data_IF_848101862625
#
_entry.id   IF_848101862625
#
_cell.length_a   1.000
_cell.length_b   1.000
_cell.length_c   1.000
_cell.angle_alpha   90.00
_cell.angle_beta   90.00
_cell.angle_gamma   90.00
#
_symmetry.space_group_name_H-M   'P 1'
#
loop_
_entity.id
_entity.type
_entity.pdbx_description
1 polymer ?
#
# COMPACT_ATOMS: atom_id res chain seq x y z
N UNK A 1 -14.70 14.82 4.08
CA UNK A 1 -16.26 13.56 3.67
C UNK A 1 -15.70 13.47 2.44
N UNK A 2 -15.32 12.39 2.14
CA UNK A 2 -15.38 11.96 0.74
C UNK A 2 -16.56 11.34 -0.03
N UNK A 3 -16.72 11.39 -1.09
CA UNK A 3 -18.08 11.34 -1.78
C UNK A 3 -18.30 9.27 -1.89
N UNK A 4 -19.18 8.85 -1.13
CA UNK A 4 -19.72 7.69 -1.78
C UNK A 4 -19.12 6.83 -2.82
N UNK A 5 -17.98 5.56 -2.92
CA UNK A 5 -18.23 5.26 -3.97
C UNK A 5 -19.20 3.98 -4.28
N UNK A 6 -19.17 3.28 -5.15
CA UNK A 6 -19.98 1.85 -5.00
C UNK A 6 -19.04 1.06 -4.99
N UNK A 7 -19.47 -0.53 -4.50
CA UNK A 7 -18.59 -1.63 -4.11
C UNK A 7 -18.07 -1.72 -5.32
N UNK A 8 -18.87 -1.94 -6.49
CA UNK A 8 -18.55 -2.21 -7.73
C UNK A 8 -17.10 -1.13 -8.52
N UNK A 9 -17.33 0.33 -8.28
CA UNK A 9 -16.57 0.84 -8.53
C UNK A 9 -15.15 0.86 -7.66
N UNK A 10 -14.87 0.46 -6.57
CA UNK A 10 -13.92 -0.03 -5.54
C UNK A 10 -13.14 -1.20 -6.67
N UNK A 11 -14.08 -1.89 -6.73
CA UNK A 11 -13.48 -3.41 -6.80
C UNK A 11 -12.68 -3.00 -8.56
N UNK A 12 -12.98 -1.98 -9.33
CA UNK A 12 -12.50 -2.30 -10.63
C UNK A 12 -11.40 -1.28 -10.45
N UNK A 13 -11.21 -0.30 -9.60
CA UNK A 13 -10.18 1.12 -9.28
C UNK A 13 -9.18 1.00 -8.17
N UNK A 14 -9.65 0.22 -7.17
CA UNK A 14 -8.62 0.26 -6.03
C UNK A 14 -7.33 -0.38 -5.83
N UNK A 15 -6.17 0.51 -5.52
CA UNK A 15 -4.77 -0.07 -6.61
C UNK A 15 -4.40 -1.50 -5.77
N UNK A 16 -5.07 -1.15 -4.25
CA UNK A 16 -4.60 -2.32 -3.85
C UNK A 16 -5.26 -3.77 -4.43
N UNK A 17 -6.77 -3.63 -4.70
CA UNK A 17 -7.16 -4.75 -5.30
C UNK A 17 -7.28 -4.83 -6.67
N UNK A 18 -6.60 -4.13 -7.17
CA UNK A 18 -5.63 -3.98 -8.88
C UNK A 18 -4.39 -4.98 -8.64
N UNK A 19 -3.37 -4.79 -7.44
CA UNK A 19 -2.36 -5.23 -7.23
C UNK A 19 -2.20 -6.54 -6.83
N UNK A 20 -2.82 -6.59 -6.04
CA UNK A 20 -3.68 -8.15 -5.08
C UNK A 20 -3.93 -8.94 -6.15
N UNK A 21 -4.33 -8.56 -7.16
CA UNK A 21 -5.29 -9.22 -8.34
C UNK A 21 -4.35 -9.56 -9.11
N UNK A 22 -3.06 -9.04 -9.26
CA UNK A 22 -2.60 -9.04 -10.58
C UNK A 22 -2.68 -8.05 -12.04
N UNK A 23 -3.74 -7.21 -11.38
CA UNK A 23 -3.68 -6.21 -12.92
C UNK A 23 -2.60 -5.43 -12.84
N UNK A 24 -2.06 -5.25 -11.95
CA UNK A 24 -0.97 -4.31 -11.92
C UNK A 24 0.43 -4.76 -10.92
N UNK A 25 1.11 -4.64 -11.58
CA UNK A 25 2.71 -4.76 -11.46
C UNK A 25 3.11 -4.73 -9.38
N UNK A 26 3.38 -5.29 -8.84
CA UNK A 26 4.02 -4.97 -7.53
C UNK A 26 5.30 -3.94 -7.31
N UNK A 27 5.48 -3.25 -6.55
CA UNK A 27 6.47 -2.23 -6.31
C UNK A 27 7.61 -3.25 -5.48
N UNK A 28 8.98 -2.72 -6.14
CA UNK A 28 10.15 -3.45 -5.46
C UNK A 28 11.07 -2.13 -5.12
N UNK A 29 10.58 -1.34 -4.31
CA UNK A 29 11.03 -0.21 -4.13
C UNK A 29 11.52 -0.61 -2.51
N UNK A 30 12.80 -0.01 -1.77
CA UNK A 30 13.36 -0.51 -0.48
C UNK A 30 12.43 0.79 0.36
N UNK A 31 12.14 0.33 1.53
CA UNK A 31 11.69 1.43 2.54
C UNK A 31 12.06 0.82 3.83
N UNK A 32 12.22 2.09 4.84
CA UNK A 32 12.62 1.78 6.18
C UNK A 32 11.07 2.23 6.57
N UNK A 33 10.66 0.85 7.49
CA UNK A 33 9.35 0.78 7.84
C UNK A 33 8.91 1.12 9.63
N UNK A 34 8.71 2.19 10.67
CA UNK A 34 8.65 2.03 11.99
C UNK A 34 8.06 0.93 12.61
N UNK A 35 9.00 0.32 13.49
CA UNK A 35 8.68 -0.95 14.55
C UNK A 35 9.17 -2.54 13.41
N UNK A 36 8.99 -1.63 12.01
CA UNK A 36 9.57 -3.51 11.69
C UNK A 36 11.27 -3.39 10.75
N UNK A 37 11.34 -2.03 10.83
CA UNK A 37 13.01 -1.76 10.07
C UNK A 37 12.61 -1.72 8.41
N UNK A 38 13.80 -2.85 7.46
CA UNK A 38 13.88 -2.36 6.27
C UNK A 38 12.95 -3.74 5.66
N UNK A 39 12.40 -3.21 4.68
CA UNK A 39 11.29 -3.87 3.84
C UNK A 39 11.14 -3.44 2.37
N UNK A 40 10.26 -3.93 1.85
CA UNK A 40 10.20 -3.58 0.34
C UNK A 40 8.71 -3.06 0.40
N UNK A 41 8.61 -2.38 -0.26
CA UNK A 41 7.24 -1.65 -0.62
C UNK A 41 6.44 -1.92 -1.81
N UNK A 42 5.69 -2.44 -1.92
CA UNK A 42 5.03 -3.16 -2.85
C UNK A 42 3.86 -2.45 -3.23
N UNK A 43 3.32 -1.72 -2.61
CA UNK A 43 2.47 -0.37 -3.01
C UNK A 43 2.43 0.98 -2.01
N UNK A 44 2.29 1.59 -2.79
CA UNK A 44 2.22 3.47 -2.19
C UNK A 44 0.92 3.51 -2.83
N UNK A 45 -0.35 4.24 -2.07
CA UNK A 45 -1.42 4.57 -2.68
C UNK A 45 -1.88 5.73 -1.86
N UNK A 46 -3.11 6.37 -1.83
CA UNK A 46 -3.69 7.43 -1.63
C UNK A 46 -4.70 6.69 -0.75
N UNK A 47 -4.90 7.15 0.75
CA UNK A 47 -5.77 6.40 1.74
C UNK A 47 -7.10 7.64 1.44
N UNK A 48 -8.14 6.94 2.15
CA UNK A 48 -9.73 7.80 1.98
C UNK A 48 -9.61 9.00 3.03
N UNK A 49 -9.16 9.13 4.12
CA UNK A 49 -8.52 10.11 5.15
C UNK A 49 -7.45 11.72 4.18
N UNK A 50 -7.23 11.40 2.80
CA UNK A 50 -6.40 12.32 2.21
C UNK A 50 -4.93 11.78 2.16
N UNK A 51 -4.55 10.82 3.42
CA UNK A 51 -3.53 10.67 3.56
C UNK A 51 -3.14 9.38 2.51
N UNK A 52 -2.03 8.94 3.07
CA UNK A 52 -1.24 7.26 2.03
C UNK A 52 -1.66 6.05 3.31
N UNK A 53 -1.49 5.35 1.99
CA UNK A 53 -1.33 3.63 2.63
C UNK A 53 -0.48 3.39 2.03
N UNK A 54 0.34 2.46 2.74
CA UNK A 54 1.25 1.38 2.13
C UNK A 54 1.29 0.32 2.70
N UNK A 55 1.22 -0.83 1.41
CA UNK A 55 1.55 -2.48 1.57
C UNK A 55 3.04 -2.49 1.30
N UNK A 56 3.20 -3.04 2.63
CA UNK A 56 5.18 -3.55 2.48
C UNK A 56 4.82 -5.23 2.50
N UNK A 57 6.44 -5.66 2.20
CA UNK A 57 6.70 -7.26 2.13
C UNK A 57 7.80 -7.17 3.13
N UNK A 58 8.10 -7.22 4.42
CA UNK A 58 8.97 -7.84 5.47
C UNK A 58 10.15 -8.86 5.37
N UNK A 59 11.71 -9.02 5.29
CA UNK A 59 12.20 -9.65 4.91
C UNK A 59 12.05 -11.38 5.17
N UNK A 60 11.67 -11.34 5.97
CA UNK A 60 10.92 -13.04 6.30
C UNK A 60 9.60 -13.44 5.25
N UNK A 61 9.25 -12.71 4.13
CA UNK A 61 7.62 -12.40 3.24
C UNK A 61 6.74 -12.23 3.52
N UNK A 62 6.16 -12.02 5.01
CA UNK A 62 5.34 -11.20 5.18
C UNK A 62 4.64 -9.98 4.74
N UNK A 63 3.68 -10.01 3.97
CA UNK A 63 3.32 -8.82 3.71
C UNK A 63 2.42 -8.31 4.74
N UNK A 64 2.32 -6.71 5.21
CA UNK A 64 1.94 -6.33 5.92
C UNK A 64 0.98 -4.89 4.96
N UNK A 65 -0.35 -4.23 5.40
CA UNK A 65 -0.49 -2.94 5.48
C UNK A 65 -0.57 -2.00 6.61
N UNK A 66 0.02 -0.98 5.95
CA UNK A 66 0.09 -0.03 7.08
C UNK A 66 -0.43 1.40 7.08
N UNK A 67 -0.05 2.59 7.94
CA UNK A 67 -0.64 3.85 7.10
C UNK A 67 0.71 4.17 6.60
N UNK A 68 0.79 5.73 5.32
CA UNK A 68 1.86 5.73 5.17
C UNK A 68 2.85 6.73 5.93
N UNK A 69 2.20 7.29 6.84
CA UNK A 69 2.96 8.06 8.15
C UNK A 69 3.89 6.69 8.82
N UNK A 70 3.87 5.23 8.36
CA UNK A 70 5.07 4.77 9.28
C UNK A 70 6.22 4.31 8.21
N UNK A 71 5.93 4.82 7.30
CA UNK A 71 7.03 4.92 6.47
C UNK A 71 8.16 6.19 6.51
N UNK A 72 9.30 5.63 6.90
CA UNK A 72 10.67 6.80 7.66
C UNK A 72 11.47 6.95 6.66
N UNK A 73 11.39 5.93 5.36
CA UNK A 73 11.80 6.22 3.87
C UNK A 73 11.66 5.54 3.14
N UNK A 74 11.62 6.02 1.75
CA UNK A 74 11.79 4.98 0.58
C UNK A 74 12.75 5.22 -0.62
N UNK A 75 13.61 4.67 -1.20
CA UNK A 75 14.39 4.72 -2.10
C UNK A 75 14.40 5.37 -3.54
#
# INVERSE_FOLDING_TARGET
HREPSTVGEEWENNPFIRVWRGLDEEGSEPCEVNNFGSATLVLWAPDYDGTNKAWIRLPDGEDKITGGSQILSRG
#
